data_IF_726734320465
#
_entry.id   IF_726734320465
#
_cell.length_a   1.000
_cell.length_b   1.000
_cell.length_c   1.000
_cell.angle_alpha   90.00
_cell.angle_beta   90.00
_cell.angle_gamma   90.00
#
_symmetry.space_group_name_H-M   'P 1'
#
loop_
_entity.id
_entity.type
_entity.pdbx_description
1 polymer ?
#
# COMPACT_ATOMS: atom_id res chain seq x y z
N UNK A 1 -10.86 22.34 48.01
CA UNK A 1 -9.84 23.45 46.56
C UNK A 1 -8.67 22.30 46.20
N UNK A 2 -7.39 22.72 47.13
CA UNK A 2 -6.20 22.07 47.31
C UNK A 2 -6.34 20.98 46.43
N UNK A 3 -6.98 19.54 47.18
CA UNK A 3 -6.40 17.94 46.79
C UNK A 3 -7.31 17.66 44.99
N UNK A 4 -8.05 18.85 44.71
CA UNK A 4 -8.28 18.39 43.01
C UNK A 4 -6.88 19.34 42.41
N UNK A 5 -6.62 19.74 42.56
CA UNK A 5 -5.42 20.42 41.54
C UNK A 5 -4.18 19.47 41.81
N UNK A 6 -3.89 19.35 43.31
CA UNK A 6 -2.69 18.33 43.15
C UNK A 6 -3.10 16.46 42.89
N UNK A 7 -4.42 16.40 42.55
CA UNK A 7 -5.20 14.95 41.58
C UNK A 7 -4.66 15.40 39.92
N UNK A 8 -4.89 16.35 39.98
CA UNK A 8 -5.09 16.91 38.24
C UNK A 8 -3.58 16.83 37.88
N UNK A 9 -2.62 17.42 39.03
CA UNK A 9 -1.22 17.58 38.23
C UNK A 9 -0.43 15.86 38.64
N UNK A 10 -1.06 15.12 38.98
CA UNK A 10 -0.50 13.69 39.09
C UNK A 10 -1.12 13.23 38.31
N UNK A 11 -2.46 13.17 37.13
CA UNK A 11 -2.85 12.56 36.44
C UNK A 11 -1.92 12.92 34.93
N UNK A 12 -1.60 14.34 34.92
CA UNK A 12 -1.19 14.69 33.94
C UNK A 12 0.49 14.59 34.11
N UNK A 13 1.34 14.33 35.42
CA UNK A 13 2.13 13.74 34.90
C UNK A 13 2.48 12.41 34.75
N UNK A 14 1.88 11.32 35.10
CA UNK A 14 1.09 9.95 34.46
C UNK A 14 0.93 10.47 33.06
N UNK A 15 0.33 10.65 32.50
CA UNK A 15 -0.12 10.65 31.21
C UNK A 15 1.35 11.24 30.54
N UNK A 16 2.52 12.24 30.66
CA UNK A 16 3.24 12.38 30.35
C UNK A 16 4.51 11.05 30.05
N UNK A 17 4.18 10.10 31.27
CA UNK A 17 5.73 8.77 30.87
C UNK A 17 4.90 8.24 30.01
N UNK A 18 3.78 8.02 30.06
CA UNK A 18 3.12 7.12 28.83
C UNK A 18 3.71 7.29 27.31
N UNK A 19 4.07 8.97 27.16
CA UNK A 19 4.29 9.08 25.95
C UNK A 19 5.72 8.55 25.63
N UNK A 20 6.72 8.57 26.30
CA UNK A 20 8.38 8.28 26.05
C UNK A 20 8.52 6.63 25.51
N UNK A 21 7.84 5.74 25.49
CA UNK A 21 7.19 4.55 24.42
C UNK A 21 7.85 4.94 23.16
N UNK A 22 9.45 4.68 22.71
CA UNK A 22 9.50 4.93 21.53
C UNK A 22 8.60 3.22 20.47
N UNK A 23 8.25 3.72 19.65
CA UNK A 23 7.23 2.81 18.79
C UNK A 23 8.30 1.95 18.06
N UNK A 24 8.35 0.99 17.85
CA UNK A 24 9.44 0.09 17.06
C UNK A 24 9.24 1.13 15.60
N UNK A 25 10.27 1.05 14.58
CA UNK A 25 9.88 1.30 13.23
C UNK A 25 8.79 0.55 12.64
N UNK A 26 8.16 0.96 12.09
CA UNK A 26 7.28 0.33 10.91
C UNK A 26 7.93 -0.40 10.13
N UNK A 27 7.93 -1.91 10.03
CA UNK A 27 8.89 -2.77 9.10
C UNK A 27 8.25 -2.58 7.89
N UNK A 28 9.59 -2.29 6.71
CA UNK A 28 9.31 -1.89 5.69
C UNK A 28 10.20 -2.89 4.33
N UNK A 29 8.96 -3.60 3.82
CA UNK A 29 10.12 -4.55 2.48
C UNK A 29 11.02 -3.94 1.89
N UNK A 30 12.24 -4.42 1.54
CA UNK A 30 13.41 -4.42 0.93
C UNK A 30 12.96 -4.48 -0.71
N UNK A 31 13.67 -3.87 -1.61
CA UNK A 31 13.78 -4.17 -3.40
C UNK A 31 13.99 -5.92 -3.23
N UNK A 32 14.90 -6.38 -2.49
CA UNK A 32 15.11 -7.81 -2.62
C UNK A 32 14.05 -8.54 -1.98
N UNK A 33 13.83 -8.15 -0.78
CA UNK A 33 12.37 -9.06 -0.68
C UNK A 33 10.90 -8.58 -1.24
N UNK A 34 11.02 -7.53 -1.80
CA UNK A 34 9.66 -7.51 -2.66
C UNK A 34 10.08 -7.77 -4.23
N UNK A 35 11.18 -8.48 -4.52
CA UNK A 35 11.55 -9.38 -5.88
C UNK A 35 11.35 -10.56 -5.57
N UNK A 36 11.68 -11.05 -4.09
CA UNK A 36 12.08 -12.49 -3.59
C UNK A 36 10.22 -12.87 -3.31
N UNK A 37 9.76 -11.63 -3.60
CA UNK A 37 7.98 -12.39 -3.14
C UNK A 37 7.51 -12.28 -4.53
N UNK A 38 7.44 -11.60 -5.27
CA UNK A 38 6.42 -11.13 -6.34
C UNK A 38 7.38 -11.66 -7.71
N UNK A 39 8.42 -12.35 -8.01
CA UNK A 39 9.06 -12.70 -9.03
C UNK A 39 8.35 -14.05 -9.88
N UNK A 40 7.74 -14.46 -9.11
CA UNK A 40 7.06 -16.23 -9.51
C UNK A 40 5.95 -15.48 -10.64
N UNK A 41 5.52 -14.89 -9.58
CA UNK A 41 3.67 -13.79 -10.67
C UNK A 41 3.71 -13.12 -11.43
N UNK A 42 5.17 -12.23 -11.74
CA UNK A 42 5.88 -11.43 -12.65
C UNK A 42 5.97 -12.47 -13.70
N UNK A 43 6.76 -13.74 -13.60
CA UNK A 43 7.03 -15.12 -14.41
C UNK A 43 6.05 -15.34 -14.82
N UNK A 44 4.84 -16.01 -14.41
CA UNK A 44 3.62 -16.24 -15.04
C UNK A 44 2.67 -15.22 -15.90
N UNK A 45 2.37 -13.91 -15.17
CA UNK A 45 2.19 -12.65 -16.09
C UNK A 45 2.66 -12.08 -17.40
N UNK A 46 4.15 -13.01 -17.01
CA UNK A 46 4.99 -12.73 -18.50
C UNK A 46 4.51 -14.04 -19.79
N UNK A 47 4.38 -14.97 -18.91
CA UNK A 47 4.11 -15.83 -19.65
C UNK A 47 2.32 -16.21 -20.36
N UNK A 48 1.76 -15.63 -19.55
CA UNK A 48 0.24 -15.24 -19.64
C UNK A 48 -0.55 -14.05 -20.64
N UNK A 49 0.72 -13.14 -20.78
CA UNK A 49 0.06 -11.85 -21.49
C UNK A 49 1.10 -11.03 -22.08
N UNK A 50 2.50 -11.52 -21.89
CA UNK A 50 3.22 -10.93 -22.78
C UNK A 50 4.17 -9.71 -22.57
N UNK A 51 4.19 -9.69 -21.00
CA UNK A 51 4.40 -8.30 -20.71
C UNK A 51 5.80 -8.99 -19.59
N UNK A 52 7.11 -8.68 -20.12
CA UNK A 52 8.41 -9.16 -19.16
C UNK A 52 8.10 -8.82 -17.72
N UNK A 53 8.80 -9.99 -16.84
CA UNK A 53 8.31 -9.72 -15.66
C UNK A 53 9.17 -8.76 -15.12
N UNK A 54 10.62 -8.22 -15.97
CA UNK A 54 11.38 -7.38 -15.01
C UNK A 54 10.85 -5.88 -15.07
N UNK A 55 9.83 -5.71 -16.27
CA UNK A 55 9.33 -3.97 -16.39
C UNK A 55 7.81 -4.87 -15.61
N UNK A 56 7.20 -5.58 -15.45
CA UNK A 56 5.84 -5.82 -14.33
C UNK A 56 6.48 -5.55 -12.83
N UNK A 57 7.84 -6.28 -12.40
CA UNK A 57 8.57 -5.87 -10.95
C UNK A 57 9.43 -4.86 -10.63
N UNK A 58 9.58 -4.12 -12.14
CA UNK A 58 10.16 -2.43 -12.38
C UNK A 58 9.16 -1.39 -11.88
N UNK A 59 7.67 -1.43 -12.20
CA UNK A 59 6.92 -1.15 -11.99
C UNK A 59 6.13 -1.03 -11.16
N UNK A 60 5.99 -2.27 -10.52
CA UNK A 60 5.26 -2.74 -9.18
C UNK A 60 6.05 -1.90 -8.02
N UNK A 61 7.57 -2.22 -8.18
CA UNK A 61 8.56 -1.73 -7.22
C UNK A 61 8.32 -0.41 -7.09
N UNK A 62 8.59 0.54 -8.02
CA UNK A 62 8.42 2.40 -8.16
C UNK A 62 7.04 2.45 -7.54
N UNK A 63 5.92 2.29 -8.36
CA UNK A 63 4.59 2.82 -7.48
C UNK A 63 4.29 2.04 -6.79
N UNK A 64 4.34 1.06 -5.51
CA UNK A 64 4.43 0.45 -4.72
C UNK A 64 5.50 1.01 -3.20
N UNK A 65 6.28 1.92 -3.73
CA UNK A 65 7.59 1.77 -3.00
C UNK A 65 8.50 0.60 -2.30
N UNK A 66 8.10 -0.83 -3.19
CA UNK A 66 8.64 -1.87 -3.14
C UNK A 66 7.46 -2.17 -2.10
N UNK A 67 5.92 -1.95 -1.89
CA UNK A 67 4.88 -2.80 -1.74
C UNK A 67 4.79 -2.15 -0.17
N UNK A 68 5.29 -0.53 0.24
CA UNK A 68 4.86 -0.26 1.28
C UNK A 68 4.26 1.34 1.13
N UNK A 69 3.48 1.63 0.08
CA UNK A 69 3.15 2.77 0.17
C UNK A 69 1.58 2.07 0.84
N UNK A 70 0.63 3.35 1.05
CA UNK A 70 -0.67 3.14 1.96
C UNK A 70 -1.14 2.49 1.17
N UNK A 71 -1.30 2.67 -0.13
CA UNK A 71 -2.33 2.49 -1.32
C UNK A 71 -2.05 0.67 -1.11
N UNK A 72 -0.64 0.26 -1.55
CA UNK A 72 -0.23 -1.03 -1.43
C UNK A 72 -0.69 -1.66 -0.32
N UNK A 73 -0.64 -1.01 0.50
CA UNK A 73 -0.32 -1.92 2.16
C UNK A 73 -1.97 -1.82 2.51
N UNK A 74 -2.82 -1.28 2.18
CA UNK A 74 -4.02 -1.50 2.53
C UNK A 74 -5.25 -1.97 1.51
N UNK A 75 -4.79 -1.84 -0.07
CA UNK A 75 -5.80 -1.97 -1.13
C UNK A 75 -5.19 -2.85 -1.64
N UNK A 76 -3.52 -3.38 -1.22
CA UNK A 76 -3.19 -4.53 -2.21
C UNK A 76 -3.14 -4.15 -3.83
N UNK A 77 -2.84 -2.46 -3.76
CA UNK A 77 -2.63 -2.29 -5.33
C UNK A 77 -1.48 -1.58 -5.50
N UNK A 78 -0.48 -2.35 -5.88
CA UNK A 78 0.67 -1.92 -6.52
C UNK A 78 1.34 -1.22 -7.50
N UNK A 79 0.15 -1.03 -8.02
CA UNK A 79 -0.16 -0.35 -9.61
C UNK A 79 -0.52 0.55 -9.80
N UNK A 80 -1.13 1.80 -8.75
CA UNK A 80 -1.54 3.01 -8.79
C UNK A 80 -3.13 2.80 -9.81
N UNK A 81 -3.66 1.59 -10.17
CA UNK A 81 -4.82 1.35 -10.64
C UNK A 81 -6.01 2.24 -10.18
N UNK A 82 -6.60 2.86 -10.96
CA UNK A 82 -7.67 4.42 -10.22
C UNK A 82 -8.70 3.41 -10.53
N UNK A 83 -9.79 3.93 -9.75
CA UNK A 83 -11.28 3.43 -10.62
C UNK A 83 -12.21 4.16 -11.49
N UNK A 84 -11.84 3.22 -12.83
CA UNK A 84 -12.30 3.77 -14.01
C UNK A 84 -14.18 3.44 -14.23
N UNK A 85 -14.73 3.68 -15.61
CA UNK A 85 -15.99 3.24 -15.32
C UNK A 85 -15.89 1.89 -15.68
N UNK A 86 -16.98 1.30 -14.61
CA UNK A 86 -17.31 -0.09 -14.67
C UNK A 86 -16.28 -1.07 -13.82
N UNK A 87 -15.56 -0.38 -12.99
CA UNK A 87 -15.41 -0.94 -11.13
C UNK A 87 -16.43 -1.10 -10.63
N UNK A 88 -16.85 -2.43 -10.44
CA UNK A 88 -17.91 -2.52 -9.41
C UNK A 88 -17.14 -3.17 -7.96
N UNK A 89 -16.10 -3.49 -7.64
CA UNK A 89 -15.34 -3.94 -6.51
C UNK A 89 -15.00 -3.00 -6.03
N UNK A 90 -14.30 -2.93 -4.85
CA UNK A 90 -13.67 -3.06 -3.03
C UNK A 90 -12.87 -1.45 -3.89
N UNK A 91 -13.52 -0.27 -3.41
CA UNK A 91 -12.03 0.78 -3.75
C UNK A 91 -11.33 1.65 -2.19
N UNK A 92 -10.48 2.39 -2.37
CA UNK A 92 -9.82 2.78 -1.90
C UNK A 92 -9.57 4.28 -1.96
N UNK A 93 -10.16 5.46 -0.89
CA UNK A 93 -10.00 6.59 -1.36
C UNK A 93 -8.46 6.92 -1.04
N UNK A 94 -8.17 8.19 -1.55
CA UNK A 94 -6.42 8.53 -1.62
C UNK A 94 -6.46 9.58 -1.91
N UNK A 95 -5.71 11.01 -1.42
CA UNK A 95 -4.88 11.98 -2.36
C UNK A 95 -3.87 11.92 -3.21
N UNK A 96 -3.63 12.00 -4.24
CA UNK A 96 -2.81 11.16 -5.44
C UNK A 96 -2.29 12.58 -6.59
N UNK A 97 -2.96 13.00 -7.32
CA UNK A 97 -2.73 14.08 -8.40
C UNK A 97 -3.96 15.18 -7.84
N UNK A 98 -4.95 14.67 -7.33
CA UNK A 98 -5.82 15.50 -7.18
C UNK A 98 -6.44 15.14 -5.95
N UNK A 99 -7.43 15.05 -5.35
CA UNK A 99 -8.11 14.92 -3.64
C UNK A 99 -9.12 14.20 -3.81
N UNK A 100 -9.56 13.46 -3.25
CA UNK A 100 -10.02 12.23 -2.82
C UNK A 100 -10.29 11.20 -3.98
N UNK A 101 -9.17 10.78 -4.83
CA UNK A 101 -9.37 9.67 -5.93
C UNK A 101 -9.43 8.45 -5.54
N UNK A 102 -10.34 7.95 -6.52
CA UNK A 102 -10.66 6.92 -6.27
C UNK A 102 -9.36 5.82 -6.56
N UNK A 103 -9.00 4.50 -6.05
CA UNK A 103 -8.30 3.19 -6.55
C UNK A 103 -9.38 2.09 -6.21
N UNK A 104 -8.57 1.28 -7.16
CA UNK A 104 -9.63 0.20 -7.02
C UNK A 104 -8.58 -0.76 -5.77
N UNK A 105 -9.52 -1.72 -5.11
CA UNK A 105 -9.01 -2.19 -3.86
C UNK A 105 -9.10 -3.68 -4.29
N UNK A 106 -8.15 -4.64 -4.13
CA UNK A 106 -8.00 -5.91 -4.20
C UNK A 106 -8.21 -6.77 -2.93
N UNK A 107 -8.73 -8.05 -3.07
CA UNK A 107 -8.87 -9.09 -2.42
C UNK A 107 -7.33 -9.64 -2.13
N UNK A 108 -6.28 -9.52 -2.84
CA UNK A 108 -5.15 -10.04 -2.57
C UNK A 108 -4.15 -9.22 -3.41
N UNK A 109 -2.48 -9.08 -3.37
CA UNK A 109 -1.16 -8.36 -3.99
C UNK A 109 -1.58 -8.73 -5.73
N UNK A 110 -2.05 -10.18 -5.63
CA UNK A 110 -1.40 -10.85 -7.58
C UNK A 110 -2.77 -10.56 -8.08
N UNK A 111 -4.04 -10.10 -7.59
CA UNK A 111 -5.05 -9.59 -8.63
C UNK A 111 -4.61 -8.05 -9.03
N UNK A 112 -4.02 -7.21 -8.26
CA UNK A 112 -3.04 -6.05 -9.03
C UNK A 112 -2.42 -6.04 -10.35
N UNK A 113 -1.50 -7.22 -9.75
CA UNK A 113 -0.48 -8.00 -11.00
C UNK A 113 -1.49 -8.28 -11.96
N UNK A 114 -2.35 -8.99 -11.98
CA UNK A 114 -3.40 -9.70 -13.34
C UNK A 114 -4.10 -8.08 -14.04
N UNK A 115 -4.65 -7.44 -13.08
CA UNK A 115 -5.31 -6.17 -13.82
C UNK A 115 -4.42 -4.83 -14.59
N UNK A 116 -3.31 -5.06 -13.76
CA UNK A 116 -2.37 -4.29 -14.45
C UNK A 116 -1.58 -5.14 -15.87
N UNK A 117 -1.20 -6.52 -15.91
CA UNK A 117 -0.93 -7.00 -16.89
C UNK A 117 -2.04 -6.94 -18.29
N UNK A 118 -3.38 -7.03 -17.82
CA UNK A 118 -4.87 -7.11 -18.64
C UNK A 118 -4.47 -5.91 -19.30
N UNK A 119 -4.18 -4.39 -18.61
CA UNK A 119 -4.25 -3.20 -19.09
C UNK A 119 -3.18 -2.77 -20.18
N UNK A 120 -2.19 -3.09 -19.87
CA UNK A 120 -0.90 -3.31 -20.70
C UNK A 120 -1.13 -3.88 -22.31
N UNK A 121 -1.85 -5.24 -22.07
CA UNK A 121 -1.57 -5.77 -23.05
C UNK A 121 -3.38 -5.86 -23.98
N UNK A 122 -4.18 -4.67 -23.34
CA UNK A 122 -5.72 -4.77 -24.26
C UNK A 122 -5.12 -3.15 -24.20
N UNK A 123 -4.34 -1.87 -24.06
CA UNK A 123 -4.38 -0.39 -24.56
C UNK A 123 -3.25 -0.05 -24.53
N UNK A 124 -2.37 -0.78 -24.28
CA UNK A 124 -0.73 -0.39 -24.46
C UNK A 124 -0.44 0.22 -25.73
#
# INVERSE_FOLDING_TARGET
MTYKYSILLIAIAVASIVSVYSQPAEYKMTQREYIDRYKDEAIREMLMNGVPASITLAQGMLESANGNSPLAVYANNHFGIKCHRGWEGLTFIQDDDTRNECFRKYSNVLDSYSDHSQFLNTRG
#
